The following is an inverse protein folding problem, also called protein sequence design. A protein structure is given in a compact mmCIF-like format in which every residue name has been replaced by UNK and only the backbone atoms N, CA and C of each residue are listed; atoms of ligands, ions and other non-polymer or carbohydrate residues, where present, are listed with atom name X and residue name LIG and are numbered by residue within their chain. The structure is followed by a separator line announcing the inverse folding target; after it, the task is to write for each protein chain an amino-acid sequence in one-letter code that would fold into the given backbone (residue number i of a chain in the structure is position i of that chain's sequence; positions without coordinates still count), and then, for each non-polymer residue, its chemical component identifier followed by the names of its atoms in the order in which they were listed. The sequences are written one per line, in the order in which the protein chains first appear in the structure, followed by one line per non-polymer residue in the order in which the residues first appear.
data_IF_837560439322
#
_entry.id   IF_837560439322
#
_cell.length_a   1.000
_cell.length_b   1.000
_cell.length_c   1.000
_cell.angle_alpha   90.00
_cell.angle_beta   90.00
_cell.angle_gamma   90.00
#
_symmetry.space_group_name_H-M   'P 1'
#
loop_
_entity.id
_entity.type
_entity.pdbx_description
1 polymer ?
#
# COMPACT_ATOMS: atom_id res chain seq x y z
N UNK A 1 14.59 -10.12 20.84
CA UNK A 1 13.93 -10.50 19.95
C UNK A 1 12.98 -10.06 18.57
N UNK A 2 14.06 -9.04 18.49
CA UNK A 2 13.45 -8.18 17.58
C UNK A 2 14.06 -8.43 15.77
N UNK A 3 14.13 -9.45 15.59
CA UNK A 3 14.92 -10.02 14.26
C UNK A 3 13.22 -10.63 13.62
N UNK A 4 12.19 -11.02 14.07
CA UNK A 4 11.01 -11.86 13.05
C UNK A 4 9.82 -10.93 12.41
N UNK A 5 9.88 -9.43 12.48
CA UNK A 5 9.27 -8.69 11.84
C UNK A 5 9.80 -7.09 10.97
N UNK A 6 9.57 -7.56 10.22
CA UNK A 6 9.74 -6.13 8.77
C UNK A 6 8.79 -5.62 8.45
N UNK A 7 9.38 -4.07 8.04
CA UNK A 7 7.74 -3.03 7.65
C UNK A 7 8.35 -2.86 6.02
N UNK A 8 7.51 -3.14 5.34
CA UNK A 8 7.74 -2.82 4.46
C UNK A 8 6.77 -1.69 3.84
N UNK A 9 6.78 -0.45 3.38
CA UNK A 9 6.28 0.33 2.74
C UNK A 9 6.27 0.88 1.46
N UNK A 10 5.03 0.78 0.76
CA UNK A 10 4.88 1.42 -0.04
C UNK A 10 4.13 2.74 -0.41
N UNK A 11 5.24 3.56 -0.91
CA UNK A 11 4.44 5.26 -0.99
C UNK A 11 4.39 4.63 -2.58
N UNK A 12 2.55 5.14 -2.75
CA UNK A 12 2.46 5.11 -4.34
C UNK A 12 1.88 6.94 -4.81
N UNK A 13 2.04 6.76 -5.57
CA UNK A 13 1.76 8.01 -6.51
C UNK A 13 1.20 7.69 -8.07
N UNK A 14 0.06 8.58 -8.30
CA UNK A 14 -0.47 8.63 -10.08
C UNK A 14 -0.17 9.63 -10.59
N UNK A 15 0.23 10.05 -11.19
CA UNK A 15 0.23 11.47 -12.79
C UNK A 15 -1.33 11.48 -12.89
N UNK A 16 -0.55 12.91 -14.04
CA UNK A 16 -1.89 13.80 -14.47
C UNK A 16 -2.96 12.22 -15.66
N UNK A 17 -1.75 11.39 -15.91
CA UNK A 17 -2.29 10.60 -17.27
C UNK A 17 -3.15 9.44 -16.62
N UNK A 18 -2.87 9.24 -15.41
CA UNK A 18 -3.69 8.12 -14.76
C UNK A 18 -2.39 6.61 -14.52
N UNK A 19 -0.98 7.30 -14.39
CA UNK A 19 -0.09 6.01 -14.37
C UNK A 19 0.39 6.40 -12.90
N UNK A 20 0.20 5.19 -12.46
CA UNK A 20 -0.07 4.27 -11.27
C UNK A 20 1.99 3.79 -11.08
N UNK A 21 2.45 4.84 -10.12
CA UNK A 21 4.15 4.47 -9.34
C UNK A 21 4.17 4.19 -8.10
N UNK A 22 4.66 3.57 -7.56
CA UNK A 22 5.35 2.96 -6.40
C UNK A 22 6.63 3.03 -6.27
N UNK A 23 7.46 3.19 -4.91
CA UNK A 23 8.95 2.60 -4.53
C UNK A 23 8.55 1.82 -3.50
N UNK A 24 9.50 0.48 -3.17
CA UNK A 24 9.68 -0.24 -2.32
C UNK A 24 10.46 0.27 -1.33
N UNK A 25 10.08 0.36 0.13
CA UNK A 25 10.99 0.57 0.71
C UNK A 25 10.77 -0.43 1.62
N UNK A 26 11.88 -0.75 2.40
CA UNK A 26 12.36 -1.92 3.80
C UNK A 26 12.50 -1.17 4.67
N UNK A 27 12.42 -1.06 6.16
CA UNK A 27 12.53 -0.37 7.32
C UNK A 27 12.32 -1.86 8.62
N UNK A 28 13.85 -1.67 9.65
CA UNK A 28 13.37 -2.58 10.59
C UNK A 28 12.51 -2.27 11.54
N UNK A 29 11.54 -2.70 12.80
CA UNK A 29 10.82 -2.34 13.37
C UNK A 29 11.89 -2.06 14.42
N UNK A 30 11.53 -0.87 15.29
CA UNK A 30 12.52 -0.47 16.18
C UNK A 30 11.81 -1.20 17.91
N UNK A 31 12.90 -1.13 18.90
CA UNK A 31 12.49 -1.92 19.76
C UNK A 31 11.14 -1.76 20.95
N UNK A 32 10.67 -0.42 20.76
CA UNK A 32 9.69 -0.20 21.64
C UNK A 32 8.59 0.59 20.50
N UNK A 33 8.89 0.42 19.12
CA UNK A 33 8.09 1.33 18.03
C UNK A 33 6.69 0.62 17.41
N UNK A 34 6.14 0.99 16.81
CA UNK A 34 4.83 0.44 16.80
C UNK A 34 5.33 -0.05 15.35
N UNK A 35 4.61 -0.95 14.36
CA UNK A 35 4.45 -0.95 12.47
C UNK A 35 4.26 0.24 11.91
N UNK A 36 3.19 0.83 12.29
CA UNK A 36 2.76 1.95 12.08
C UNK A 36 3.41 2.78 12.74
N UNK A 37 4.25 3.19 13.58
CA UNK A 37 5.43 4.42 13.68
C UNK A 37 6.78 4.03 12.33
N UNK A 38 6.98 2.57 12.59
CA UNK A 38 8.18 2.38 11.56
C UNK A 38 7.69 2.42 10.41
N UNK A 39 6.32 2.65 9.43
CA UNK A 39 5.84 2.83 8.49
C UNK A 39 6.02 4.71 8.19
N UNK A 40 5.14 5.27 8.81
CA UNK A 40 5.64 6.28 8.97
C UNK A 40 7.05 7.05 8.56
N UNK A 41 8.30 6.39 9.66
CA UNK A 41 9.26 7.06 9.53
C UNK A 41 10.01 6.66 8.80
N UNK A 42 9.65 5.43 7.88
CA UNK A 42 10.41 4.19 6.76
C UNK A 42 10.28 5.25 5.53
N UNK A 43 8.28 5.99 5.22
CA UNK A 43 7.90 7.19 4.28
C UNK A 43 8.72 8.51 4.30
N UNK A 44 8.91 8.56 5.85
CA UNK A 44 9.81 10.23 5.90
C UNK A 44 8.10 10.83 5.97
N UNK A 45 7.11 9.86 6.85
CA UNK A 45 5.93 11.11 6.93
C UNK A 45 6.06 11.29 8.88
N UNK A 46 5.62 12.76 8.84
CA UNK A 46 5.53 13.34 10.19
C UNK A 46 4.29 12.96 10.79
N UNK A 47 4.48 12.57 12.53
CA UNK A 47 3.57 12.06 13.30
C UNK A 47 2.13 13.41 13.01
N UNK A 48 1.04 12.40 12.89
CA UNK A 48 0.13 14.11 12.83
C UNK A 48 -0.39 14.73 11.52
N UNK A 49 0.36 14.00 10.42
CA UNK A 49 0.11 14.50 9.09
C UNK A 49 -1.31 13.97 8.64
N UNK A 50 -2.19 15.07 8.69
CA UNK A 50 -3.58 14.12 8.01
C UNK A 50 -4.21 14.39 6.52
N UNK A 51 -2.58 14.95 5.64
CA UNK A 51 -2.62 14.75 4.52
C UNK A 51 -2.29 13.11 3.81
N UNK A 52 -1.69 12.80 4.33
CA UNK A 52 -1.20 11.32 3.98
C UNK A 52 -1.48 10.50 4.72
N UNK A 53 -2.19 9.24 4.00
CA UNK A 53 -2.60 8.46 4.19
C UNK A 53 -1.23 7.12 4.67
N UNK A 54 -0.77 6.85 5.47
CA UNK A 54 -0.72 5.32 5.76
C UNK A 54 -0.78 4.48 6.79
N UNK A 55 -1.29 3.45 5.56
CA UNK A 55 -2.15 1.94 6.17
C UNK A 55 -1.95 0.78 5.79
N UNK A 56 -1.32 0.19 6.56
CA UNK A 56 -2.02 -1.75 6.87
C UNK A 56 -2.34 -2.23 5.83
N UNK A 57 -2.09 -2.79 4.46
CA UNK A 57 -2.75 -3.61 3.49
C UNK A 57 -2.32 -5.03 3.53
N UNK A 58 -1.44 -5.64 4.01
CA UNK A 58 -1.07 -7.03 3.82
C UNK A 58 -0.14 -7.25 4.85
N UNK A 59 -0.14 -8.18 5.16
CA UNK A 59 1.58 -9.20 5.57
C UNK A 59 1.64 -10.56 4.76
N UNK A 60 2.95 -11.03 5.06
CA UNK A 60 3.31 -12.20 4.50
C UNK A 60 4.07 -12.76 5.56
N UNK A 61 4.32 -14.52 5.44
CA UNK A 61 5.25 -15.15 6.14
C UNK A 61 6.72 -15.62 4.79
N UNK A 62 7.62 -15.05 5.10
CA UNK A 62 8.93 -15.47 4.90
C UNK A 62 9.65 -16.84 5.79
N UNK A 63 10.55 -17.81 4.83
CA UNK A 63 10.74 -18.59 5.50
C UNK A 63 12.02 -18.12 7.15
N UNK A 64 12.43 -19.07 7.75
CA UNK A 64 12.78 -18.43 8.98
C UNK A 64 12.22 -17.68 10.14
N UNK A 65 10.95 -17.92 10.12
CA UNK A 65 9.95 -16.69 11.01
C UNK A 65 9.81 -15.37 10.70
N UNK A 66 10.28 -14.86 10.05
CA UNK A 66 10.11 -13.73 9.25
C UNK A 66 8.19 -12.90 8.40
N UNK A 67 8.10 -12.38 9.79
CA UNK A 67 6.74 -11.64 9.52
C UNK A 67 7.26 -10.04 8.31
N UNK A 68 6.53 -10.17 7.44
CA UNK A 68 6.79 -8.70 6.47
C UNK A 68 5.38 -8.55 6.72
N UNK A 69 5.07 -6.88 7.46
CA UNK A 69 3.90 -6.25 7.36
C UNK A 69 4.09 -4.86 6.24
N UNK A 70 3.28 -5.03 5.22
CA UNK A 70 3.07 -4.14 4.46
C UNK A 70 1.81 -2.87 4.39
N UNK A 71 2.74 -1.44 4.84
CA UNK A 71 2.06 -0.46 4.41
C UNK A 71 2.08 0.27 2.67
N UNK A 72 1.02 0.99 2.66
CA UNK A 72 1.01 1.88 1.74
C UNK A 72 1.12 3.25 2.61
N UNK A 73 1.75 3.90 1.41
CA UNK A 73 1.62 5.39 1.15
C UNK A 73 1.34 6.28 0.71
N UNK A 74 0.29 7.02 0.82
CA UNK A 74 -0.28 7.57 -0.57
C UNK A 74 -1.23 9.19 -0.12
N UNK A 75 -0.78 9.99 -0.87
CA UNK A 75 0.13 10.27 -1.40
C UNK A 75 1.32 9.99 -1.17
N UNK A 76 2.26 9.59 -2.27
CA UNK A 76 4.08 9.45 -2.01
C UNK A 76 4.79 10.84 -1.43
N UNK A 77 4.65 10.86 -0.48
CA UNK A 77 5.57 12.35 0.12
C UNK A 77 6.74 12.66 -0.61
N UNK A 78 7.51 12.01 -1.31
CA UNK A 78 8.33 11.95 -2.41
C UNK A 78 8.67 11.79 -3.63
N UNK A 79 7.64 12.36 -4.57
CA UNK A 79 6.97 11.79 -5.69
C UNK A 79 8.31 12.33 -7.26
N UNK A 80 9.08 13.01 -6.68
CA UNK A 80 9.97 13.16 -7.32
C UNK A 80 11.62 12.02 -7.20
N UNK A 81 10.86 11.42 -6.63
CA UNK A 81 12.20 10.02 -6.28
C UNK A 81 11.82 9.21 -7.10
N UNK A 82 12.32 8.05 -8.06
CA UNK A 82 12.51 7.40 -8.99
C UNK A 82 11.92 5.96 -8.39
N UNK A 83 10.85 5.60 -8.87
CA UNK A 83 9.80 4.78 -8.30
C UNK A 83 9.38 3.44 -9.81
N UNK A 84 8.91 2.03 -9.64
CA UNK A 84 8.68 1.62 -10.47
C UNK A 84 7.04 1.48 -10.81
N UNK A 85 7.31 1.56 -12.19
CA UNK A 85 5.64 1.93 -12.87
C UNK A 85 4.93 0.25 -12.67
N UNK A 86 3.54 0.44 -12.18
CA UNK A 86 2.17 -0.57 -12.01
C UNK A 86 1.95 -0.95 -12.96
N UNK A 87 2.66 -1.92 -13.61
CA UNK A 87 2.14 -2.32 -14.89
C UNK A 87 0.89 -3.34 -14.95
N UNK A 88 0.73 -3.89 -13.58
CA UNK A 88 -0.49 -5.12 -13.58
C UNK A 88 -0.82 -4.53 -12.05
N UNK A 89 -2.54 -4.09 -12.21
CA UNK A 89 -3.50 -4.47 -11.24
C UNK A 89 -3.74 -5.76 -11.11
N UNK A 90 -3.47 -7.20 -10.78
CA UNK A 90 -3.27 -8.26 -10.90
C UNK A 90 -3.19 -8.33 -9.55
N UNK A 91 -4.15 -9.29 -8.79
CA UNK A 91 -3.84 -9.75 -7.72
C UNK A 91 -3.59 -11.07 -7.59
N UNK A 92 -2.27 -11.18 -6.82
CA UNK A 92 -1.95 -12.72 -6.55
C UNK A 92 -3.15 -13.28 -5.81
N UNK A 93 -3.73 -14.71 -6.28
CA UNK A 93 -4.34 -15.63 -5.49
C UNK A 93 -3.94 -17.03 -5.52
N UNK A 94 -4.91 -17.50 -4.49
CA UNK A 94 -4.31 -18.48 -4.05
C UNK A 94 -4.77 -19.68 -4.95
N UNK A 95 -4.70 -21.36 -4.68
CA UNK A 95 -5.06 -22.41 -5.66
C UNK A 95 -6.99 -22.40 -5.29
N UNK A 96 -7.54 -21.77 -3.98
CA UNK A 96 -8.28 -22.24 -3.69
C UNK A 96 -9.19 -21.67 -2.23
N UNK A 97 -9.93 -21.36 -1.31
CA UNK A 97 -10.39 -20.85 -0.30
C UNK A 97 -10.04 -21.15 0.86
N UNK A 98 -9.66 -22.85 0.77
CA UNK A 98 -9.02 -23.38 2.04
C UNK A 98 -7.28 -23.16 1.72
N UNK A 99 -7.04 -22.51 0.56
CA UNK A 99 -5.38 -22.52 0.34
C UNK A 99 -4.92 -20.76 -0.21
N UNK A 100 -5.13 -19.98 0.83
CA UNK A 100 -5.07 -18.59 0.12
C UNK A 100 -3.95 -17.97 -0.18
N UNK A 101 -2.86 -18.79 0.05
CA UNK A 101 -1.43 -18.34 -0.13
C UNK A 101 -0.55 -18.66 -1.33
N UNK A 102 -0.89 -17.09 -2.41
CA UNK A 102 -0.31 -17.68 -3.76
C UNK A 102 1.09 -18.18 -3.67
N UNK A 103 1.08 -19.13 -4.64
CA UNK A 103 2.79 -19.91 -5.00
C UNK A 103 3.54 -18.83 -4.96
N UNK A 104 3.46 -18.01 -5.75
CA UNK A 104 4.25 -16.22 -6.14
C UNK A 104 3.50 -15.18 -5.92
N UNK A 105 4.22 -14.02 -5.11
CA UNK A 105 3.74 -12.82 -5.23
C UNK A 105 4.73 -11.73 -5.64
N UNK A 106 4.21 -10.89 -5.98
CA UNK A 106 4.89 -9.81 -6.88
C UNK A 106 4.82 -8.67 -6.61
N UNK A 107 5.26 -7.41 -6.33
CA UNK A 107 5.78 -6.26 -5.34
C UNK A 107 4.78 -5.80 -6.72
N UNK A 108 3.73 -5.77 -7.39
CA UNK A 108 3.13 -5.25 -8.30
C UNK A 108 1.82 -5.85 -7.99
N UNK A 109 1.75 -6.79 -7.92
CA UNK A 109 0.43 -7.63 -6.84
C UNK A 109 0.20 -7.01 -5.13
N UNK A 110 0.97 -6.96 -4.59
CA UNK A 110 1.14 -5.97 -3.86
C UNK A 110 0.51 -4.52 -3.43
N UNK A 111 1.06 -4.09 -4.52
CA UNK A 111 0.79 -2.16 -4.97
C UNK A 111 -1.06 -2.40 -5.65
N UNK A 112 -0.90 -3.30 -6.30
CA UNK A 112 -2.59 -3.58 -6.72
C UNK A 112 -3.50 -3.78 -5.69
N UNK A 113 -2.99 -4.54 -4.75
CA UNK A 113 -4.14 -4.91 -3.39
C UNK A 113 -4.03 -3.36 -2.65
N UNK A 114 -2.91 -2.69 -2.78
CA UNK A 114 -2.99 -1.52 -1.72
C UNK A 114 -3.70 -0.53 -2.41
N UNK A 115 -3.84 -0.29 -3.82
CA UNK A 115 -4.54 0.43 -4.53
C UNK A 115 -6.43 0.13 -4.28
N UNK A 116 -6.66 -1.07 -4.25
CA UNK A 116 -7.77 -1.38 -4.37
C UNK A 116 -8.43 -1.20 -2.54
N UNK A 117 -7.54 -1.65 -1.53
CA UNK A 117 -8.02 -0.92 -0.49
C UNK A 117 -7.87 0.22 -0.13
N UNK A 118 -7.01 1.23 -0.63
CA UNK A 118 -7.20 2.56 -0.80
C UNK A 118 -8.37 3.15 -1.12
N UNK A 119 -8.78 2.42 -2.48
CA UNK A 119 -9.99 2.67 -3.23
C UNK A 119 -11.41 2.05 -2.50
N UNK A 120 -11.29 1.23 -1.53
CA UNK A 120 -12.30 1.16 -0.66
C UNK A 120 -12.08 1.69 0.30
N UNK A 121 -11.58 2.26 1.08
CA UNK A 121 -11.04 2.98 2.02
C UNK A 121 -11.67 4.61 1.88
N UNK A 122 -11.46 4.77 0.99
CA UNK A 122 -12.11 6.29 0.01
C UNK A 122 -13.52 6.59 -0.14
N UNK A 123 -14.01 5.78 -0.27
CA UNK A 123 -15.65 5.16 -0.16
C UNK A 123 -16.44 5.06 1.26
N UNK A 124 -15.64 4.04 1.86
CA UNK A 124 -16.15 3.48 3.07
C UNK A 124 -15.89 4.45 4.49
N UNK A 125 -14.45 4.95 4.84
CA UNK A 125 -13.69 5.55 5.70
C UNK A 125 -13.37 6.73 5.78
N UNK A 126 -14.46 7.46 6.47
CA UNK A 126 -14.66 9.19 6.04
C UNK A 126 -13.25 9.99 6.58
N UNK A 127 -12.53 9.28 7.67
CA UNK A 127 -11.32 9.95 8.09
C UNK A 127 -10.27 9.95 7.06
N UNK A 128 -9.72 8.32 6.33
CA UNK A 128 -9.28 8.50 5.25
C UNK A 128 -9.53 9.04 3.70
N UNK A 129 -10.90 8.68 3.81
CA UNK A 129 -11.49 9.62 1.99
C UNK A 129 -11.30 10.85 2.20
N UNK A 130 -11.43 11.52 3.51
CA UNK A 130 -11.38 13.20 3.41
C UNK A 130 -9.29 12.83 3.34
N UNK A 131 -8.81 12.51 3.94
CA UNK A 131 -7.04 12.91 3.62
C UNK A 131 -7.08 12.32 1.77
N UNK A 132 -7.62 11.41 1.11
CA UNK A 132 -7.34 11.20 -0.20
C UNK A 132 -7.80 12.19 -0.65
N UNK A 133 -9.04 12.77 -0.88
CA UNK A 133 -9.42 13.65 -1.76
C UNK A 133 -8.99 15.00 -1.76
N UNK A 134 -7.82 15.55 -0.48
CA UNK A 134 -7.55 16.43 -0.53
C UNK A 134 -6.71 16.65 -1.86
N UNK A 135 -5.92 15.38 -2.57
CA UNK A 135 -5.84 15.16 -3.88
C UNK A 135 -6.24 14.79 -5.13
N UNK A 136 -6.20 15.96 -5.57
CA UNK A 136 -7.90 15.46 -6.41
C UNK A 136 -7.48 14.36 -7.94
N UNK A 137 -5.99 14.12 -7.88
CA UNK A 137 -5.35 13.72 -8.91
C UNK A 137 -5.60 12.01 -8.60
N UNK A 138 -5.38 11.95 -7.71
CA UNK A 138 -4.80 10.43 -6.39
C UNK A 138 -6.66 10.32 -6.30
N UNK A 139 -7.43 11.17 -5.53
CA UNK A 139 -9.07 10.71 -5.56
C UNK A 139 -9.55 10.32 -6.90
N UNK A 140 -9.48 10.96 -8.21
CA UNK A 140 -9.93 10.77 -9.35
C UNK A 140 -9.62 9.25 -9.54
N UNK A 141 -8.32 9.22 -9.88
CA UNK A 141 -8.13 7.69 -10.09
C UNK A 141 -8.31 6.73 -9.12
N UNK A 142 -8.55 6.61 -8.38
CA UNK A 142 -8.70 5.60 -7.02
C UNK A 142 -10.61 5.63 -7.58
N UNK A 143 -11.41 6.21 -7.45
CA UNK A 143 -12.66 6.47 -7.96
C UNK A 143 -12.16 5.12 -9.19
N UNK A 144 -11.71 5.77 -10.40
CA UNK A 144 -11.80 4.91 -11.77
C UNK A 144 -11.58 3.20 -11.39
N UNK A 145 -10.62 2.78 -10.57
CA UNK A 145 -10.21 1.82 -9.93
C UNK A 145 -11.39 0.89 -9.42
N UNK A 146 -11.98 1.75 -8.46
CA UNK A 146 -13.28 1.38 -7.21
C UNK A 146 -14.66 0.55 -8.57
N UNK A 147 -14.74 1.46 -9.62
CA UNK A 147 -15.52 1.30 -10.59
C UNK A 147 -15.57 0.33 -11.18
N UNK A 148 -13.93 -0.31 -12.29
CA UNK A 148 -13.26 -1.03 -12.76
C UNK A 148 -13.82 -2.71 -11.45
N UNK A 149 -13.34 -2.87 -10.47
CA UNK A 149 -13.61 -3.80 -9.73
C UNK A 149 -15.40 -4.19 -9.87
N UNK A 150 -15.94 -2.97 -9.91
CA UNK A 150 -17.44 -3.94 -9.72
C UNK A 150 -17.75 -4.56 -11.50
N UNK A 151 -17.05 -4.26 -12.39
CA UNK A 151 -17.52 -4.73 -13.35
C UNK A 151 -17.61 -6.50 -14.01
N UNK A 152 -16.48 -6.89 -13.57
CA UNK A 152 -16.19 -8.05 -13.30
C UNK A 152 -17.01 -9.30 -12.58
N UNK A 153 -18.29 -8.81 -13.36
CA UNK A 153 -18.92 -9.85 -13.35
C UNK A 153 -19.41 -10.74 -14.36
#
# INVERSE_FOLDING_TARGET
MNGQVSVEVLPIRVDAAGTWRYRHLVTRLGASESPDQAARRGAGVQAGDASTVVHSTSWRYRPQGQIVLTYVVCPDPFPYLPGTELESFRLARGSGPASPSPEHVDLDNVAAHALRHLAYLLDHDPVVGAALAGDVVVARALESLSRELIVVH
#
